data_IF_325825004885
#
_entry.id   IF_325825004885
#
_cell.length_a   1.000
_cell.length_b   1.000
_cell.length_c   1.000
_cell.angle_alpha   90.00
_cell.angle_beta   90.00
_cell.angle_gamma   90.00
#
_symmetry.space_group_name_H-M   'P 1'
#
loop_
_entity.id
_entity.type
_entity.pdbx_description
1 polymer ?
#
# COMPACT_ATOMS: atom_id res chain seq x y z
N UNK A 1 -0.60 19.24 -78.56
CA UNK A 1 -0.32 20.53 -78.91
C UNK A 1 -0.24 20.79 -77.23
N UNK A 2 0.25 21.48 -76.33
CA UNK A 2 1.39 22.01 -76.41
C UNK A 2 1.87 21.91 -74.94
N UNK A 3 2.46 21.46 -74.16
CA UNK A 3 3.83 22.43 -73.93
C UNK A 3 3.89 23.23 -72.81
N UNK A 4 3.90 22.63 -71.76
CA UNK A 4 5.23 22.78 -70.87
C UNK A 4 5.34 24.00 -70.01
N UNK A 5 5.83 24.04 -68.91
CA UNK A 5 6.24 25.08 -68.08
C UNK A 5 6.69 24.50 -67.10
N UNK A 6 7.59 23.55 -66.78
CA UNK A 6 8.79 23.66 -65.53
C UNK A 6 9.18 24.79 -65.23
N UNK A 7 9.38 25.47 -64.60
CA UNK A 7 10.81 25.91 -63.85
C UNK A 7 10.52 27.23 -63.23
N UNK A 8 11.32 27.27 -61.64
CA UNK A 8 11.81 28.24 -60.97
C UNK A 8 10.81 28.43 -59.90
N UNK A 9 11.24 27.21 -58.99
CA UNK A 9 11.23 27.26 -57.17
C UNK A 9 12.22 27.02 -56.50
N UNK A 10 13.45 27.75 -56.96
CA UNK A 10 14.78 27.57 -56.40
C UNK A 10 15.64 28.54 -56.09
N UNK A 11 14.96 29.69 -56.02
CA UNK A 11 16.00 31.09 -55.36
C UNK A 11 15.33 32.50 -54.55
N UNK A 12 14.67 31.76 -53.65
CA UNK A 12 13.79 32.63 -53.09
C UNK A 12 13.80 32.67 -51.54
N UNK A 13 14.57 31.73 -50.85
CA UNK A 13 14.64 30.86 -49.54
C UNK A 13 16.10 31.45 -48.59
N UNK A 14 16.76 31.76 -49.65
CA UNK A 14 18.41 32.11 -49.02
C UNK A 14 18.64 33.53 -48.28
N UNK A 15 17.50 34.44 -48.33
CA UNK A 15 17.82 35.50 -48.22
C UNK A 15 17.16 36.12 -46.59
N UNK A 16 16.49 35.27 -46.14
CA UNK A 16 15.82 35.73 -44.61
C UNK A 16 16.39 35.30 -43.44
N UNK A 17 17.52 34.70 -43.48
CA UNK A 17 18.22 34.14 -42.40
C UNK A 17 18.90 34.78 -41.53
N UNK A 18 19.23 36.29 -42.32
CA UNK A 18 20.30 37.02 -41.17
C UNK A 18 19.47 38.49 -40.36
N UNK A 19 19.08 38.44 -40.29
CA UNK A 19 17.55 39.50 -39.46
C UNK A 19 17.03 38.99 -38.24
N UNK A 20 18.25 38.69 -37.14
CA UNK A 20 17.52 38.73 -35.31
C UNK A 20 16.01 38.42 -34.98
N UNK A 21 16.82 36.86 -35.01
CA UNK A 21 16.11 36.34 -33.99
C UNK A 21 16.56 36.08 -32.65
N UNK A 22 16.46 37.20 -31.74
CA UNK A 22 16.68 36.93 -30.65
C UNK A 22 15.69 36.03 -29.88
N UNK A 23 16.39 34.38 -29.83
CA UNK A 23 15.37 33.45 -28.84
C UNK A 23 15.87 34.53 -27.93
N UNK A 24 14.45 34.80 -26.94
CA UNK A 24 14.23 34.08 -26.03
C UNK A 24 14.45 33.32 -25.27
N UNK A 25 15.29 32.46 -24.95
CA UNK A 25 15.58 31.66 -23.87
C UNK A 25 14.46 31.26 -22.67
N UNK A 26 13.11 30.80 -23.05
CA UNK A 26 12.68 30.34 -22.45
C UNK A 26 13.82 28.98 -21.50
N UNK A 27 13.46 29.97 -20.63
CA UNK A 27 14.42 29.49 -19.56
C UNK A 27 14.00 27.91 -19.00
N UNK A 28 14.02 26.85 -19.43
CA UNK A 28 14.27 25.44 -18.53
C UNK A 28 14.67 25.97 -17.49
N UNK A 29 13.14 25.88 -17.15
CA UNK A 29 13.84 25.86 -15.08
C UNK A 29 14.37 24.54 -14.96
N UNK A 30 15.63 25.44 -14.38
CA UNK A 30 16.25 24.18 -13.43
C UNK A 30 15.27 22.93 -12.71
N UNK A 31 15.86 22.07 -12.83
CA UNK A 31 14.94 21.14 -12.41
C UNK A 31 14.85 21.63 -10.68
N UNK A 32 14.36 21.42 -9.98
CA UNK A 32 14.57 21.80 -8.47
C UNK A 32 15.37 21.04 -7.53
N UNK A 33 16.60 21.41 -6.84
CA UNK A 33 17.53 20.96 -6.41
C UNK A 33 16.23 19.33 -5.62
N UNK A 34 16.57 18.17 -5.60
CA UNK A 34 16.16 17.18 -5.11
C UNK A 34 16.62 17.08 -3.83
N UNK A 35 15.27 17.21 -2.71
CA UNK A 35 15.77 17.30 -1.61
C UNK A 35 16.60 15.96 -0.76
N UNK A 36 17.83 16.73 -0.87
CA UNK A 36 19.25 15.17 -0.19
C UNK A 36 18.81 14.64 1.30
N UNK A 37 17.52 13.95 1.17
CA UNK A 37 17.22 13.01 1.83
C UNK A 37 18.67 13.05 2.67
N UNK A 38 19.25 12.81 3.59
CA UNK A 38 20.20 11.83 3.97
C UNK A 38 20.43 10.82 4.05
N UNK A 39 20.96 10.14 2.75
CA UNK A 39 20.62 8.33 2.30
C UNK A 39 21.75 8.41 3.79
N UNK A 40 21.11 7.01 4.41
CA UNK A 40 21.61 6.25 5.09
C UNK A 40 23.19 6.02 4.49
N UNK A 41 24.34 6.22 5.67
CA UNK A 41 25.74 6.03 4.20
C UNK A 41 26.25 4.72 4.60
N UNK A 42 25.50 3.71 3.70
CA UNK A 42 25.19 2.42 3.72
C UNK A 42 26.76 1.93 3.40
N UNK A 43 27.63 2.65 2.73
CA UNK A 43 29.02 2.54 2.41
C UNK A 43 30.37 2.99 3.59
N UNK A 44 30.11 3.31 4.70
CA UNK A 44 31.10 3.27 5.95
C UNK A 44 30.66 1.98 6.39
N UNK A 45 31.69 1.45 6.44
CA UNK A 45 32.34 0.27 7.15
C UNK A 45 31.73 0.67 8.44
N UNK A 46 31.60 1.37 9.02
CA UNK A 46 31.43 1.84 10.47
C UNK A 46 30.04 2.17 11.28
N UNK A 47 28.73 1.77 10.75
CA UNK A 47 27.63 1.95 10.83
C UNK A 47 26.89 0.47 10.94
N UNK A 48 27.25 -0.06 10.95
CA UNK A 48 26.84 -1.63 10.84
C UNK A 48 25.90 -2.08 11.99
N UNK A 49 25.68 -1.06 13.29
CA UNK A 49 25.22 -1.22 14.08
C UNK A 49 23.69 -0.76 14.13
N UNK A 50 22.86 -0.61 12.63
CA UNK A 50 22.03 -0.37 12.47
C UNK A 50 21.03 -1.56 12.08
N UNK A 51 21.84 -2.62 11.56
CA UNK A 51 21.54 -3.62 11.10
C UNK A 51 21.26 -4.47 12.29
N UNK A 52 22.04 -4.26 13.26
CA UNK A 52 21.79 -4.89 14.66
C UNK A 52 22.97 -6.27 14.95
N UNK A 53 23.66 -6.07 13.68
CA UNK A 53 25.07 -6.85 14.32
C UNK A 53 26.64 -5.97 14.27
N UNK A 54 26.86 -6.18 15.41
CA UNK A 54 28.27 -5.51 15.86
C UNK A 54 29.28 -5.69 14.68
N UNK A 55 29.66 -4.29 14.12
CA UNK A 55 31.05 -4.16 13.09
C UNK A 55 31.80 -5.17 13.11
N UNK A 56 32.32 -6.23 14.34
CA UNK A 56 33.39 -6.78 14.69
C UNK A 56 33.41 -8.28 14.64
N UNK A 57 31.55 -8.34 14.44
CA UNK A 57 31.33 -9.70 14.09
C UNK A 57 31.78 -9.67 12.42
N UNK A 58 30.52 -8.64 11.42
CA UNK A 58 31.42 -8.66 10.61
C UNK A 58 32.45 -8.95 9.68
N UNK A 59 33.55 -7.98 10.48
CA UNK A 59 35.04 -8.42 10.90
C UNK A 59 35.22 -9.15 10.96
N UNK A 60 34.94 -10.07 11.81
CA UNK A 60 35.29 -11.94 12.09
C UNK A 60 34.32 -13.16 11.21
N UNK A 61 33.74 -12.38 10.08
CA UNK A 61 33.38 -13.41 9.56
C UNK A 61 32.09 -14.37 9.79
N UNK A 62 31.71 -14.33 11.30
CA UNK A 62 30.62 -14.63 11.44
C UNK A 62 29.52 -14.11 11.04
N UNK A 63 28.43 -14.93 10.63
CA UNK A 63 26.91 -14.92 9.82
C UNK A 63 26.51 -14.62 10.88
N UNK A 64 25.44 -13.35 11.22
CA UNK A 64 24.58 -13.16 11.89
C UNK A 64 23.89 -14.43 12.41
N UNK A 65 23.24 -14.60 13.66
CA UNK A 65 22.24 -16.31 14.01
C UNK A 65 21.26 -14.97 13.37
N UNK A 66 20.66 -15.47 12.34
CA UNK A 66 19.51 -15.66 11.89
C UNK A 66 17.81 -15.56 12.78
N UNK A 67 18.34 -16.48 14.11
CA UNK A 67 17.09 -16.71 14.67
C UNK A 67 17.14 -15.60 16.12
N UNK A 68 18.38 -14.66 15.98
CA UNK A 68 18.10 -13.80 16.94
C UNK A 68 17.76 -12.31 15.92
N UNK A 69 17.70 -12.24 14.85
CA UNK A 69 16.93 -11.54 13.65
C UNK A 69 15.82 -11.58 14.13
N UNK A 70 14.87 -12.63 14.13
CA UNK A 70 13.33 -12.81 14.03
C UNK A 70 12.89 -12.05 15.35
N UNK A 71 13.48 -12.01 16.47
CA UNK A 71 12.67 -10.90 17.38
C UNK A 71 13.18 -9.31 16.82
N UNK A 72 13.61 -9.21 15.85
CA UNK A 72 14.64 -7.41 15.47
C UNK A 72 13.31 -7.07 14.11
N UNK A 73 13.01 -5.46 14.74
CA UNK A 73 12.46 -4.74 13.55
C UNK A 73 13.55 -4.98 12.29
N UNK A 74 13.32 -4.91 10.97
CA UNK A 74 13.85 -4.39 10.19
C UNK A 74 13.60 -3.46 9.17
N UNK A 75 14.43 -2.30 9.08
CA UNK A 75 14.00 -1.34 8.50
C UNK A 75 15.14 -0.83 7.24
N UNK A 76 14.48 -1.15 5.87
CA UNK A 76 14.96 -1.24 4.69
C UNK A 76 14.61 0.17 4.04
N UNK A 77 15.31 0.69 3.12
CA UNK A 77 14.85 1.71 2.05
C UNK A 77 14.42 0.84 1.03
N UNK A 78 13.42 1.76 0.41
CA UNK A 78 12.83 0.82 -0.53
C UNK A 78 12.82 2.17 -2.23
N UNK A 79 12.03 3.29 -1.88
CA UNK A 79 12.48 4.21 -3.03
C UNK A 79 12.36 5.56 -2.77
N UNK A 80 12.89 6.70 -2.94
CA UNK A 80 12.78 8.21 -2.40
C UNK A 80 12.54 8.37 -0.80
N UNK A 81 11.55 8.40 -0.16
CA UNK A 81 11.44 8.77 1.05
C UNK A 81 10.97 7.67 1.57
N UNK A 82 10.40 6.81 1.31
CA UNK A 82 9.70 5.47 1.66
C UNK A 82 10.84 4.47 2.11
N UNK A 83 10.45 4.05 3.47
CA UNK A 83 11.36 2.77 3.92
C UNK A 83 10.20 1.32 4.14
N UNK A 84 10.26 0.26 4.43
CA UNK A 84 10.39 -1.04 4.81
C UNK A 84 10.30 -1.32 6.44
N UNK A 85 9.62 -1.27 7.21
CA UNK A 85 9.54 -1.58 8.65
C UNK A 85 9.04 -2.92 8.40
N UNK A 86 9.98 -4.32 8.33
CA UNK A 86 9.65 -5.48 8.26
C UNK A 86 9.85 -5.91 10.37
N UNK A 87 8.95 -7.47 10.66
CA UNK A 87 8.86 -7.86 11.76
C UNK A 87 8.10 -7.32 12.54
N UNK A 88 7.11 -6.36 12.30
CA UNK A 88 6.45 -5.90 13.51
C UNK A 88 4.79 -6.55 13.17
N UNK A 89 4.31 -7.94 12.53
CA UNK A 89 2.87 -8.43 12.13
C UNK A 89 3.08 -7.95 10.66
N UNK A 90 2.13 -7.35 10.32
CA UNK A 90 2.37 -6.82 9.29
C UNK A 90 3.49 -6.02 8.33
N UNK A 91 3.96 -6.12 7.28
CA UNK A 91 5.02 -4.35 6.97
C UNK A 91 4.25 -3.26 7.24
N UNK A 92 5.04 -2.65 7.65
CA UNK A 92 4.82 -0.83 7.73
C UNK A 92 5.36 -0.36 6.59
N UNK A 93 5.06 0.70 5.83
CA UNK A 93 5.30 1.63 4.94
C UNK A 93 6.00 3.13 6.00
N UNK A 94 6.92 3.65 5.90
CA UNK A 94 7.81 4.54 6.60
C UNK A 94 8.31 5.49 6.11
N UNK A 95 7.41 6.79 5.87
CA UNK A 95 7.63 7.69 5.00
C UNK A 95 8.41 8.87 5.80
N UNK A 96 9.61 9.68 5.05
CA UNK A 96 10.08 10.52 6.40
C UNK A 96 10.79 11.48 5.55
N UNK A 97 10.27 12.76 5.76
CA UNK A 97 11.23 13.97 5.21
C UNK A 97 10.95 15.08 6.38
N UNK A 98 10.66 16.37 5.28
CA UNK A 98 10.71 17.48 6.46
C UNK A 98 9.47 17.89 7.25
N UNK A 99 8.45 17.22 6.84
CA UNK A 99 7.27 17.81 7.34
C UNK A 99 6.77 16.74 8.57
N UNK A 100 7.55 15.60 8.84
CA UNK A 100 8.04 14.72 9.71
C UNK A 100 7.73 13.15 9.04
N UNK A 101 7.07 12.16 10.02
CA UNK A 101 7.08 10.88 9.38
C UNK A 101 5.43 10.44 9.58
N UNK A 102 5.14 9.48 8.41
CA UNK A 102 3.93 9.32 8.28
C UNK A 102 4.02 7.60 8.16
N UNK A 103 3.73 6.86 8.94
CA UNK A 103 3.12 5.45 8.62
C UNK A 103 2.05 5.06 7.89
N UNK A 104 2.16 3.60 7.55
CA UNK A 104 1.03 3.04 6.38
C UNK A 104 1.44 1.64 7.75
N UNK A 105 0.20 1.65 7.83
CA UNK A 105 -0.06 0.59 9.36
C UNK A 105 0.95 1.20 10.73
N UNK A 106 0.70 0.22 11.30
CA UNK A 106 1.25 0.48 12.97
C UNK A 106 1.94 -1.24 13.34
N UNK A 107 1.30 -2.08 12.26
CA UNK A 107 2.02 -3.32 13.21
C UNK A 107 1.03 -4.11 14.59
N UNK A 108 1.49 -5.27 15.01
CA UNK A 108 0.86 -5.99 16.01
C UNK A 108 1.37 -5.56 17.09
N UNK A 109 0.35 -5.03 18.34
CA UNK A 109 0.45 -4.82 19.37
C UNK A 109 1.81 -5.47 20.17
N UNK A 110 2.12 -6.40 20.12
CA UNK A 110 3.54 -7.04 20.88
C UNK A 110 4.32 -5.95 19.96
N UNK A 111 4.64 -5.81 18.50
CA UNK A 111 5.54 -4.94 18.08
C UNK A 111 5.77 -3.44 18.41
N UNK A 112 4.79 -2.99 19.08
CA UNK A 112 4.36 -1.56 18.99
C UNK A 112 5.17 -0.77 19.71
N UNK A 113 6.01 -0.88 20.68
CA UNK A 113 7.47 -0.44 21.10
C UNK A 113 8.85 -0.40 20.61
N UNK A 114 8.88 -1.60 20.12
CA UNK A 114 9.79 -1.36 18.63
C UNK A 114 9.49 -0.86 17.57
N UNK A 115 8.18 -0.63 17.06
CA UNK A 115 7.96 0.03 16.28
C UNK A 115 8.39 1.91 16.61
N UNK A 116 8.21 2.17 17.76
CA UNK A 116 8.11 3.35 18.16
C UNK A 116 9.65 3.96 18.37
N UNK A 117 10.49 2.96 18.88
CA UNK A 117 11.87 2.71 19.11
C UNK A 117 12.31 3.28 17.63
N UNK A 118 12.09 2.48 16.50
CA UNK A 118 12.71 2.22 15.05
C UNK A 118 12.22 3.62 14.60
N UNK A 119 11.04 3.86 14.59
CA UNK A 119 10.66 5.29 14.21
C UNK A 119 11.46 6.48 14.76
N UNK A 120 11.80 6.35 15.97
CA UNK A 120 12.48 7.24 16.81
C UNK A 120 14.10 7.15 16.34
N UNK A 121 14.57 6.39 16.14
CA UNK A 121 16.10 6.09 15.53
C UNK A 121 16.41 6.30 14.28
N UNK A 122 15.46 6.10 13.32
CA UNK A 122 15.25 6.67 11.83
C UNK A 122 15.23 7.77 11.56
N UNK A 123 14.37 8.55 12.70
CA UNK A 123 13.99 9.91 12.20
C UNK A 123 13.61 10.28 13.59
N UNK A 124 14.43 11.96 13.75
CA UNK A 124 14.27 12.35 15.12
C UNK A 124 13.50 13.76 14.94
N UNK A 125 12.26 12.60 14.19
CA UNK A 125 11.41 13.88 13.95
C UNK A 125 9.91 13.20 14.33
N UNK A 126 8.80 14.22 14.33
CA UNK A 126 7.38 13.98 15.07
C UNK A 126 6.53 12.58 13.83
N UNK A 127 6.44 11.84 14.24
CA UNK A 127 4.87 11.08 13.71
C UNK A 127 4.14 12.17 13.47
N UNK A 128 3.68 12.05 12.54
CA UNK A 128 2.52 12.83 11.95
C UNK A 128 1.22 12.19 11.81
N UNK A 129 1.10 11.38 11.33
CA UNK A 129 0.19 10.46 10.38
C UNK A 129 0.30 9.07 10.82
N UNK A 130 -1.02 8.05 10.76
CA UNK A 130 -0.83 6.66 10.77
C UNK A 130 -2.17 6.43 9.34
N UNK A 131 -1.74 5.67 8.79
CA UNK A 131 -3.02 5.37 7.42
C UNK A 131 -2.80 3.83 7.66
N UNK A 132 -4.23 3.24 8.59
CA UNK A 132 -4.23 1.83 8.30
C UNK A 132 -4.96 1.97 7.20
N UNK A 133 -4.38 0.48 6.57
CA UNK A 133 -4.76 -0.28 5.07
C UNK A 133 -5.99 -0.93 5.13
N UNK A 134 -6.22 -1.71 6.87
CA UNK A 134 -7.18 -2.49 7.46
C UNK A 134 -7.51 -2.80 8.53
N UNK A 135 -8.63 -3.12 9.24
CA UNK A 135 -8.79 -3.76 10.35
C UNK A 135 -7.90 -4.65 11.36
N UNK A 136 -7.25 -5.60 10.23
CA UNK A 136 -6.43 -6.56 10.98
C UNK A 136 -5.83 -6.54 12.14
N UNK A 137 -5.32 -7.50 12.71
CA UNK A 137 -4.91 -6.97 14.33
C UNK A 137 -3.13 -6.54 14.25
N UNK A 138 -2.26 -7.44 13.16
CA UNK A 138 -1.18 -7.67 12.26
C UNK A 138 -1.13 -5.82 11.80
N UNK A 139 -1.90 -5.43 11.16
CA UNK A 139 -1.55 -4.12 10.80
C UNK A 139 -2.56 -2.82 11.86
N UNK A 140 -3.24 -3.21 12.65
CA UNK A 140 -3.67 -2.05 13.55
C UNK A 140 -3.22 -2.08 15.19
N UNK A 141 -2.80 -3.05 15.48
CA UNK A 141 -2.49 -3.41 17.16
C UNK A 141 -1.57 -2.95 17.78
N UNK A 142 -0.23 -2.14 16.89
CA UNK A 142 0.29 -0.91 17.60
C UNK A 142 -0.65 0.22 17.58
N UNK A 143 -1.82 0.38 16.73
CA UNK A 143 -2.12 1.66 16.86
C UNK A 143 -2.16 2.83 18.08
N UNK A 144 -2.57 1.99 19.07
CA UNK A 144 -2.75 3.09 20.45
C UNK A 144 -1.07 3.98 20.59
N UNK A 145 -0.09 2.71 21.11
CA UNK A 145 0.88 3.11 21.55
C UNK A 145 2.09 3.79 20.54
N UNK A 146 1.80 3.44 19.13
CA UNK A 146 2.32 4.44 18.11
C UNK A 146 2.10 5.62 18.04
N UNK A 147 0.62 5.95 17.93
CA UNK A 147 -0.02 7.03 18.11
C UNK A 147 0.90 7.95 19.10
N UNK A 148 0.52 7.46 20.11
CA UNK A 148 0.80 8.44 21.34
C UNK A 148 1.86 8.48 21.34
N UNK A 149 3.20 8.14 20.40
CA UNK A 149 4.47 8.61 20.07
C UNK A 149 4.50 9.35 19.32
N UNK A 150 3.46 9.82 18.24
CA UNK A 150 3.69 10.95 17.80
C UNK A 150 2.73 12.25 18.40
N UNK A 151 2.31 13.43 17.23
CA UNK A 151 1.71 14.56 17.39
C UNK A 151 0.81 14.64 16.42
N UNK A 152 -0.36 15.39 15.94
CA UNK A 152 -0.80 15.93 15.46
C UNK A 152 -0.17 17.02 14.34
N UNK A 153 -0.38 17.09 12.93
CA UNK A 153 0.21 18.28 12.39
C UNK A 153 0.03 19.87 13.22
N UNK A 154 0.75 20.46 13.13
CA UNK A 154 0.84 22.08 13.40
C UNK A 154 -0.57 22.90 12.71
N UNK A 155 -0.28 22.29 11.46
CA UNK A 155 -1.85 23.13 10.57
C UNK A 155 -3.75 22.28 10.51
N UNK A 156 -3.44 20.80 11.39
CA UNK A 156 -4.61 19.79 11.73
C UNK A 156 -5.22 21.14 12.24
N UNK A 157 -5.00 22.11 13.15
CA UNK A 157 -5.77 22.90 14.53
C UNK A 157 -6.86 23.35 13.66
N UNK A 158 -7.71 24.06 12.07
CA UNK A 158 -8.38 24.80 12.36
C UNK A 158 -9.16 23.82 10.92
N UNK A 159 -9.63 22.65 10.59
CA UNK A 159 -10.06 22.37 9.59
C UNK A 159 -11.09 22.21 10.16
N UNK A 160 -12.40 22.73 10.11
CA UNK A 160 -13.63 22.50 10.36
C UNK A 160 -13.84 22.74 11.52
N UNK A 161 -13.28 23.53 12.66
CA UNK A 161 -13.23 24.08 14.16
C UNK A 161 -13.42 22.90 15.05
N UNK A 162 -13.21 21.70 14.90
CA UNK A 162 -12.74 20.73 15.94
C UNK A 162 -10.86 20.46 15.80
N UNK A 163 -10.91 21.52 17.29
CA UNK A 163 -9.24 21.12 17.10
C UNK A 163 -9.13 19.48 17.59
N UNK A 164 -7.90 19.03 16.81
CA UNK A 164 -7.31 17.44 17.29
C UNK A 164 -7.23 17.50 18.62
N UNK A 165 -7.59 17.47 19.64
CA UNK A 165 -7.49 17.50 21.00
C UNK A 165 -7.11 16.02 21.43
N UNK A 166 -6.79 15.12 20.71
CA UNK A 166 -5.81 14.04 20.26
C UNK A 166 -4.91 14.23 21.11
N UNK A 167 -4.02 13.49 21.93
CA UNK A 167 -2.38 13.50 22.45
C UNK A 167 -2.38 12.47 21.55
N UNK A 168 -1.42 12.70 20.40
CA UNK A 168 -0.75 11.89 19.02
C UNK A 168 -1.21 11.96 18.22
N UNK A 169 -0.67 10.98 17.10
CA UNK A 169 -0.30 11.54 16.04
C UNK A 169 -1.85 10.98 15.20
N UNK A 170 -2.82 11.85 14.28
CA UNK A 170 -3.89 11.19 13.81
C UNK A 170 -4.11 9.88 12.85
N UNK A 171 -4.83 9.09 13.06
CA UNK A 171 -5.00 8.19 12.27
C UNK A 171 -6.16 7.67 11.72
N UNK A 172 -5.40 8.23 10.07
CA UNK A 172 -6.68 7.45 8.86
C UNK A 172 -7.00 6.27 8.55
N UNK A 173 -8.34 6.26 8.02
CA UNK A 173 -8.61 5.03 7.79
C UNK A 173 -9.80 5.05 6.55
N UNK A 174 -10.03 3.98 6.29
CA UNK A 174 -11.62 3.81 5.44
C UNK A 174 -12.67 3.65 6.19
N UNK A 175 -13.99 4.36 6.51
CA UNK A 175 -14.64 4.15 7.58
C UNK A 175 -15.30 2.54 8.21
N UNK A 176 -15.14 1.78 7.22
CA UNK A 176 -15.62 0.43 7.72
C UNK A 176 -14.42 -0.64 8.62
N UNK A 177 -13.08 0.52 8.69
CA UNK A 177 -11.94 -0.01 9.43
C UNK A 177 -12.60 0.98 10.92
N UNK A 178 -12.75 1.73 11.02
CA UNK A 178 -13.44 2.44 12.28
C UNK A 178 -14.54 1.49 12.81
N UNK A 179 -15.46 1.01 11.71
CA UNK A 179 -16.92 0.21 12.53
C UNK A 179 -16.84 -0.80 12.85
N UNK A 180 -15.79 -1.25 12.61
CA UNK A 180 -14.86 -2.76 13.26
C UNK A 180 -13.91 -3.11 14.23
N UNK A 181 -13.38 -1.59 14.12
CA UNK A 181 -12.74 -1.46 15.61
C UNK A 181 -13.39 -1.38 16.60
N UNK A 182 -14.34 -0.14 16.66
CA UNK A 182 -15.65 0.33 17.63
C UNK A 182 -16.74 -0.14 18.12
N UNK A 183 -17.67 0.11 18.83
CA UNK A 183 -19.12 -0.58 19.33
C UNK A 183 -19.92 0.41 19.25
N UNK A 184 -21.00 0.51 18.66
CA UNK A 184 -22.05 1.07 19.64
C UNK A 184 -22.28 1.37 20.78
N UNK A 185 -22.44 2.64 21.38
CA UNK A 185 -22.89 2.87 22.75
C UNK A 185 -23.48 1.57 23.79
N UNK A 186 -22.80 1.25 24.45
CA UNK A 186 -23.47 0.15 25.68
C UNK A 186 -22.96 -1.33 25.34
N UNK A 187 -21.70 -1.41 23.77
CA UNK A 187 -21.33 -2.69 23.81
C UNK A 187 -19.89 -2.35 23.67
N UNK A 188 -19.42 -3.39 24.47
CA UNK A 188 -17.62 -3.67 24.29
C UNK A 188 -17.37 -3.42 22.81
N UNK A 189 -16.15 -2.75 22.36
CA UNK A 189 -15.67 -2.56 21.11
C UNK A 189 -14.51 -3.77 21.21
N UNK A 190 -14.19 -4.19 19.65
CA UNK A 190 -13.05 -5.14 19.63
C UNK A 190 -11.79 -4.18 20.01
N UNK A 191 -11.68 -3.02 20.17
CA UNK A 191 -10.23 -2.18 20.09
C UNK A 191 -10.64 -1.29 21.13
N UNK A 192 -9.62 -0.99 21.90
CA UNK A 192 -9.56 0.15 23.24
C UNK A 192 -9.59 1.67 22.04
N UNK A 193 -10.46 2.88 22.37
CA UNK A 193 -10.55 4.12 21.58
C UNK A 193 -9.63 4.75 21.48
N UNK A 194 -8.18 4.43 22.20
CA UNK A 194 -7.35 4.81 21.52
C UNK A 194 -6.45 4.34 20.73
N UNK A 195 -6.87 3.39 20.01
CA UNK A 195 -6.41 2.84 19.15
C UNK A 195 -7.40 2.97 17.68
N UNK A 196 -9.00 3.43 17.88
CA UNK A 196 -9.82 3.95 16.85
C UNK A 196 -8.92 4.77 15.72
N UNK A 197 -8.98 4.61 14.42
CA UNK A 197 -9.05 6.13 13.19
C UNK A 197 -9.89 7.21 14.11
N UNK A 198 -8.71 8.42 13.82
CA UNK A 198 -9.48 9.33 14.19
C UNK A 198 -9.98 10.46 12.91
N UNK A 199 -9.53 10.10 11.82
CA UNK A 199 -10.09 10.86 10.41
C UNK A 199 -10.42 9.50 9.50
N UNK A 200 -11.85 9.66 9.21
CA UNK A 200 -12.13 8.55 8.43
C UNK A 200 -12.46 8.90 6.93
N UNK A 201 -12.38 8.70 5.98
CA UNK A 201 -13.24 8.80 4.95
C UNK A 201 -14.21 7.68 4.19
N UNK A 202 -15.11 7.97 3.38
CA UNK A 202 -16.09 7.02 2.60
C UNK A 202 -16.12 6.89 1.61
N UNK A 203 -15.17 8.06 0.66
CA UNK A 203 -14.96 8.16 -1.21
C UNK A 203 -14.10 6.84 -1.06
N UNK A 204 -14.23 6.87 -2.86
CA UNK A 204 -13.02 6.03 -3.68
C UNK A 204 -11.75 6.13 -3.50
N UNK A 205 -11.52 7.36 -2.78
CA UNK A 205 -10.67 7.90 -2.68
C UNK A 205 -9.88 9.11 -2.35
N UNK A 206 -9.01 9.23 -1.33
CA UNK A 206 -8.49 10.25 -0.40
C UNK A 206 -7.22 10.98 -0.74
N UNK A 207 -6.73 12.49 -0.66
CA UNK A 207 -5.30 12.41 -1.07
C UNK A 207 -4.95 12.89 0.27
N UNK A 208 -3.82 12.79 0.41
CA UNK A 208 -3.19 13.67 1.68
C UNK A 208 -2.15 14.37 0.80
N UNK A 209 -2.16 15.64 1.18
CA UNK A 209 0.06 16.31 0.73
C UNK A 209 0.55 16.30 2.22
N UNK A 210 1.74 15.68 2.27
CA UNK A 210 2.71 15.52 3.22
C UNK A 210 4.09 15.40 2.36
N UNK A 211 4.68 16.00 3.13
CA UNK A 211 6.77 15.66 3.11
C UNK A 211 6.66 16.17 1.53
N UNK A 212 6.13 16.99 0.98
CA UNK A 212 6.08 17.64 -0.72
C UNK A 212 5.77 16.69 -1.57
N UNK A 213 4.96 15.49 -1.35
CA UNK A 213 4.28 14.54 -2.11
C UNK A 213 2.62 14.37 -2.28
N UNK A 214 1.91 14.02 -3.06
CA UNK A 214 0.85 13.56 -2.72
C UNK A 214 0.94 12.06 -2.47
N UNK A 215 -0.21 11.57 -1.38
CA UNK A 215 -0.04 10.49 -1.01
C UNK A 215 -1.68 10.30 -1.14
N UNK A 216 -1.99 9.09 -2.33
CA UNK A 216 -3.30 8.71 -2.76
C UNK A 216 -3.88 7.71 -1.63
N UNK A 217 -4.89 7.56 -1.28
CA UNK A 217 -5.40 6.04 -0.16
C UNK A 217 -6.69 5.95 -1.23
N UNK A 218 -6.53 4.57 -1.35
CA UNK A 218 -7.71 4.13 -2.85
C UNK A 218 -8.37 3.01 -2.24
N UNK A 219 -9.58 2.70 -1.48
CA UNK A 219 -10.28 2.21 -1.23
C UNK A 219 -10.56 1.07 -2.03
N UNK A 220 -10.14 0.03 -1.80
CA UNK A 220 -10.78 -1.31 -2.14
C UNK A 220 -11.52 -2.40 -1.99
N UNK A 221 -12.78 -2.29 -2.12
CA UNK A 221 -13.71 -3.20 -1.53
C UNK A 221 -13.81 -4.39 -1.50
N UNK A 222 -14.37 -5.39 -1.09
CA UNK A 222 -14.33 -7.32 -1.18
C UNK A 222 -12.86 -7.31 -1.26
N UNK A 223 -11.36 -6.90 -1.11
CA UNK A 223 -10.52 -7.63 -1.28
C UNK A 223 -9.80 -8.45 -0.03
N UNK A 224 -8.78 -8.50 0.65
CA UNK A 224 -8.57 -9.06 1.64
C UNK A 224 -9.48 -8.71 3.04
N UNK A 225 -10.29 -7.88 2.92
CA UNK A 225 -11.43 -7.42 3.91
C UNK A 225 -12.21 -6.41 2.58
N UNK A 226 -13.58 -5.65 3.52
CA UNK A 226 -14.11 -4.56 3.02
C UNK A 226 -13.89 -3.11 3.40
N UNK A 227 -12.47 -2.65 4.15
CA UNK A 227 -11.88 -1.57 4.49
C UNK A 227 -10.70 -1.48 3.99
N UNK A 228 -10.13 -2.05 2.96
CA UNK A 228 -8.91 -2.20 2.38
C UNK A 228 -8.41 -1.07 1.63
N UNK A 229 -7.15 -0.49 2.06
CA UNK A 229 -6.74 0.59 1.01
C UNK A 229 -5.61 0.46 0.31
N UNK A 230 -5.14 0.86 -0.57
CA UNK A 230 -4.23 1.12 -1.54
C UNK A 230 -3.34 2.27 -1.31
N UNK A 231 -2.09 2.59 -0.75
CA UNK A 231 -1.80 3.80 -0.59
C UNK A 231 -0.31 3.91 -1.49
N UNK A 232 -0.69 5.44 -1.97
CA UNK A 232 0.51 5.80 -2.80
C UNK A 232 1.23 6.54 -3.07
N UNK A 233 2.47 6.71 -2.53
CA UNK A 233 3.22 7.72 -2.55
C UNK A 233 3.80 8.18 -3.95
N UNK A 234 3.26 9.14 -4.60
CA UNK A 234 2.75 9.46 -6.12
C UNK A 234 4.94 9.78 -6.66
N UNK A 235 5.45 10.92 -5.72
CA UNK A 235 6.73 11.40 -5.99
C UNK A 235 7.67 10.03 -5.70
N UNK A 236 7.71 9.43 -4.56
CA UNK A 236 8.42 8.28 -4.24
C UNK A 236 8.44 6.99 -5.05
N UNK A 237 7.27 7.00 -6.24
CA UNK A 237 6.67 5.85 -6.30
C UNK A 237 7.19 4.87 -5.94
N UNK A 238 5.91 4.51 -4.82
CA UNK A 238 6.11 3.81 -3.87
C UNK A 238 4.81 2.87 -3.64
N UNK A 239 4.02 1.90 -3.50
CA UNK A 239 2.69 1.32 -3.50
C UNK A 239 2.79 0.74 -1.39
N UNK A 240 2.24 0.98 -1.33
CA UNK A 240 1.72 0.52 -0.11
C UNK A 240 0.07 -0.29 -0.12
N UNK A 241 0.12 -1.92 0.01
CA UNK A 241 -0.93 -2.60 -0.50
C UNK A 241 -1.20 -3.33 0.79
N UNK A 242 -0.86 -3.07 1.48
CA UNK A 242 -1.69 -3.87 3.05
C UNK A 242 -1.35 -5.47 2.27
N UNK A 243 -2.89 -5.77 2.92
CA UNK A 243 -2.91 -7.31 3.30
C UNK A 243 -3.63 -8.09 1.66
N UNK A 244 -3.78 -7.17 0.92
CA UNK A 244 -4.02 -7.08 -0.30
C UNK A 244 -2.68 -8.22 -1.20
N UNK A 245 -1.67 -8.05 -0.82
CA UNK A 245 -0.32 -8.61 -1.47
C UNK A 245 0.29 -8.90 -0.77
N UNK A 246 0.36 -10.47 -0.64
CA UNK A 246 1.31 -11.14 0.46
C UNK A 246 1.86 -12.07 -0.42
N UNK A 247 2.90 -12.40 -1.03
CA UNK A 247 3.27 -13.14 -2.28
C UNK A 247 4.35 -14.52 -1.45
N UNK A 248 4.49 -14.19 -0.14
CA UNK A 248 4.77 -15.33 0.51
C UNK A 248 3.77 -16.57 1.12
N UNK A 249 2.41 -15.99 0.81
CA UNK A 249 1.41 -16.84 1.26
C UNK A 249 0.41 -16.97 -0.01
N UNK A 250 -0.90 -17.47 0.03
CA UNK A 250 -1.64 -17.92 -1.00
C UNK A 250 -2.52 -16.55 -0.23
N UNK A 251 -3.42 -15.51 -1.25
CA UNK A 251 -4.34 -14.79 -0.99
C UNK A 251 -5.42 -14.91 0.25
N UNK A 252 -4.75 -14.16 2.02
CA UNK A 252 -5.74 -14.24 2.76
C UNK A 252 -6.96 -13.28 2.40
N UNK A 253 -8.05 -14.47 2.44
CA UNK A 253 -9.62 -13.79 2.52
C UNK A 253 -10.33 -13.37 3.68
N UNK A 254 -10.69 -12.41 4.37
CA UNK A 254 -11.72 -12.62 5.06
C UNK A 254 -12.79 -12.36 5.24
N UNK A 255 -13.58 -14.00 4.51
CA UNK A 255 -14.71 -13.50 4.02
C UNK A 255 -15.59 -12.69 4.80
N UNK A 256 -15.56 -13.15 6.55
CA UNK A 256 -16.68 -12.44 7.48
C UNK A 256 -16.21 -11.19 7.56
N UNK A 257 -15.09 -10.62 7.10
CA UNK A 257 -15.03 -8.84 7.14
C UNK A 257 -15.50 -8.63 5.67
N UNK A 258 -16.10 -9.24 4.60
CA UNK A 258 -16.62 -9.08 3.04
C UNK A 258 -15.51 -9.18 1.93
N UNK A 259 -14.11 -9.74 2.17
CA UNK A 259 -13.24 -10.06 1.95
C UNK A 259 -13.79 -11.43 0.77
N UNK A 260 -12.93 -11.25 -0.52
CA UNK A 260 -12.92 -11.95 -1.87
C UNK A 260 -12.10 -11.86 -2.30
N UNK A 261 -11.64 -13.71 -3.04
CA UNK A 261 -10.75 -13.54 -4.34
C UNK A 261 -10.82 -12.56 -5.41
N UNK A 262 -12.09 -12.24 -5.79
CA UNK A 262 -12.20 -11.64 -6.88
C UNK A 262 -11.64 -10.22 -6.39
N UNK A 263 -12.26 -9.54 -5.38
CA UNK A 263 -11.59 -8.10 -5.12
C UNK A 263 -10.24 -8.38 -4.93
N UNK A 264 -9.29 -9.37 -4.36
CA UNK A 264 -7.98 -8.95 -4.39
C UNK A 264 -7.47 -9.23 -5.97
N UNK A 265 -7.72 -9.96 -6.87
CA UNK A 265 -8.06 -9.72 -7.87
C UNK A 265 -7.67 -8.30 -8.88
N UNK A 266 -8.87 -7.79 -8.47
CA UNK A 266 -9.43 -6.35 -8.58
C UNK A 266 -8.48 -5.38 -8.11
N UNK A 267 -8.09 -5.38 -6.91
CA UNK A 267 -7.30 -4.61 -6.22
C UNK A 267 -5.80 -4.98 -7.04
N UNK A 268 -5.14 -6.06 -7.27
CA UNK A 268 -4.00 -6.73 -7.79
C UNK A 268 -3.84 -5.63 -9.44
N UNK A 269 -4.59 -6.22 -9.85
CA UNK A 269 -5.06 -5.48 -11.38
C UNK A 269 -5.08 -3.73 -11.42
N UNK A 270 -4.88 -2.96 -10.02
CA UNK A 270 -5.38 -1.52 -9.80
C UNK A 270 -3.86 -1.28 -9.65
N UNK A 271 -3.33 -2.35 -8.54
CA UNK A 271 -1.54 -1.80 -8.67
C UNK A 271 -1.43 -2.08 -9.91
N UNK A 272 -1.08 -3.31 -10.31
CA UNK A 272 -0.82 -3.36 -11.75
C UNK A 272 -0.70 -2.24 -12.97
N UNK A 273 -1.73 -1.38 -12.44
CA UNK A 273 -2.26 -0.58 -14.24
C UNK A 273 -1.92 1.21 -13.39
N UNK A 274 -1.46 1.09 -12.39
CA UNK A 274 -0.59 1.94 -11.60
C UNK A 274 0.71 2.20 -11.32
N UNK A 275 1.37 0.82 -11.60
CA UNK A 275 2.81 0.83 -11.07
C UNK A 275 3.44 1.29 -12.47
N UNK A 276 3.22 2.23 -13.25
CA UNK A 276 4.21 2.41 -14.48
C UNK A 276 5.18 3.56 -14.03
N UNK A 277 6.31 3.65 -14.10
CA UNK A 277 7.22 4.50 -13.34
C UNK A 277 6.97 6.29 -13.98
N UNK A 278 6.91 7.12 -13.42
CA UNK A 278 6.38 8.57 -13.62
C UNK A 278 7.84 9.24 -13.93
N UNK A 279 8.80 8.95 -12.80
CA UNK A 279 10.32 9.74 -13.16
C UNK A 279 11.15 9.22 -13.78
N UNK A 280 11.23 8.29 -14.56
CA UNK A 280 12.35 7.69 -15.13
C UNK A 280 13.07 6.67 -13.76
N UNK A 281 12.80 6.17 -12.80
CA UNK A 281 13.45 5.91 -11.75
C UNK A 281 13.74 4.01 -12.17
N UNK A 282 14.94 4.33 -11.68
CA UNK A 282 15.57 2.86 -11.93
C UNK A 282 14.63 1.77 -11.07
N UNK A 283 14.53 1.04 -11.77
CA UNK A 283 13.78 -0.29 -11.49
C UNK A 283 12.20 -0.36 -11.36
N UNK A 284 11.28 0.99 -11.21
CA UNK A 284 9.97 1.15 -11.79
C UNK A 284 9.34 0.92 -10.23
N UNK A 285 8.23 1.32 -10.13
CA UNK A 285 7.27 1.17 -8.92
C UNK A 285 7.93 -0.05 -8.00
N UNK A 286 7.64 0.74 -6.72
CA UNK A 286 8.41 -0.27 -5.58
C UNK A 286 7.11 -0.47 -5.04
N UNK A 287 6.43 -1.71 -4.69
CA UNK A 287 5.39 -2.17 -3.55
C UNK A 287 5.80 -2.93 -2.56
N UNK A 288 5.39 -2.35 -1.57
CA UNK A 288 4.98 -2.82 0.12
C UNK A 288 4.05 -3.81 0.26
N UNK A 289 4.05 -5.17 0.29
CA UNK A 289 2.50 -5.66 0.59
C UNK A 289 2.93 -5.76 2.05
N UNK A 290 1.83 -6.58 2.57
CA UNK A 290 1.52 -6.77 4.12
C UNK A 290 2.72 -7.75 4.88
N UNK A 291 3.11 -8.58 3.84
CA UNK A 291 4.13 -9.83 4.37
C UNK A 291 5.29 -9.44 3.38
N UNK A 292 6.63 -9.68 3.86
CA UNK A 292 7.47 -10.92 2.97
C UNK A 292 8.31 -9.63 2.16
N UNK A 293 9.36 -9.23 1.10
CA UNK A 293 9.80 -8.43 0.75
C UNK A 293 9.59 -7.23 0.23
N UNK A 294 10.00 -6.25 -0.36
CA UNK A 294 9.59 -5.73 -1.33
C UNK A 294 9.44 -5.80 -2.88
N UNK A 295 8.24 -5.86 -3.26
CA UNK A 295 7.91 -6.43 -5.17
C UNK A 295 7.80 -5.05 -5.78
N UNK A 296 7.82 -5.49 -6.90
CA UNK A 296 8.01 -4.74 -8.44
C UNK A 296 6.36 -4.92 -9.41
N UNK A 297 5.94 -4.42 -10.27
CA UNK A 297 5.06 -4.84 -11.26
C UNK A 297 4.94 -6.39 -11.41
N UNK A 298 6.16 -6.91 -12.08
CA UNK A 298 6.41 -8.19 -12.00
C UNK A 298 5.67 -8.98 -11.39
N UNK A 299 6.05 -9.26 -9.96
CA UNK A 299 5.92 -10.13 -8.95
C UNK A 299 4.25 -9.78 -8.57
N UNK A 300 3.77 -8.46 -8.85
CA UNK A 300 2.44 -8.31 -8.50
C UNK A 300 1.49 -9.25 -9.44
N UNK A 301 2.02 -9.11 -10.89
CA UNK A 301 1.31 -9.62 -12.29
C UNK A 301 1.30 -11.06 -11.90
N UNK A 302 2.52 -12.07 -11.21
CA UNK A 302 2.58 -13.43 -11.03
C UNK A 302 1.45 -13.76 -10.27
N UNK A 303 1.43 -13.18 -8.96
CA UNK A 303 0.54 -13.22 -8.22
C UNK A 303 -1.01 -12.99 -8.46
N UNK A 304 -1.34 -12.20 -9.01
CA UNK A 304 -2.56 -11.97 -10.12
C UNK A 304 -2.85 -13.30 -10.28
N UNK A 305 -2.13 -13.33 -11.42
CA UNK A 305 -2.77 -14.73 -12.21
C UNK A 305 -2.70 -15.95 -11.83
N UNK A 306 -1.54 -15.76 -10.50
CA UNK A 306 -1.66 -17.50 -9.67
C UNK A 306 -3.03 -17.28 -9.30
N UNK A 307 -3.45 -16.23 -8.55
CA UNK A 307 -5.13 -15.92 -8.24
C UNK A 307 -5.86 -16.48 -9.26
N UNK A 308 -5.66 -15.52 -10.05
CA UNK A 308 -7.39 -15.64 -11.64
C UNK A 308 -7.02 -17.25 -12.02
N UNK A 309 -5.84 -18.04 -12.15
CA UNK A 309 -6.06 -19.51 -12.51
C UNK A 309 -6.80 -20.33 -11.33
N UNK A 310 -6.18 -19.96 -10.23
CA UNK A 310 -6.91 -21.01 -8.75
C UNK A 310 -8.24 -20.28 -9.01
N UNK A 311 -9.12 -19.27 -9.08
CA UNK A 311 -10.28 -18.55 -9.17
C UNK A 311 -10.87 -19.41 -10.16
N UNK A 312 -10.20 -19.41 -11.57
CA UNK A 312 -11.28 -20.12 -12.63
C UNK A 312 -11.09 -21.85 -12.65
N UNK A 313 -10.15 -22.25 -11.92
CA UNK A 313 -9.80 -23.76 -11.93
C UNK A 313 -11.27 -24.27 -10.50
N UNK A 314 -11.14 -23.53 -9.57
CA UNK A 314 -12.32 -23.46 -8.68
C UNK A 314 -14.00 -23.69 -9.04
N UNK A 315 -13.74 -22.64 -9.69
CA UNK A 315 -15.16 -22.42 -10.31
C UNK A 315 -15.60 -23.32 -11.72
N UNK A 316 -14.98 -23.50 -12.12
CA UNK A 316 -14.71 -24.79 -13.09
C UNK A 316 -15.23 -25.85 -12.57
N UNK A 317 -14.76 -26.54 -11.22
CA UNK A 317 -14.92 -27.39 -10.59
C UNK A 317 -16.54 -27.11 -9.46
N UNK A 318 -16.52 -26.11 -9.49
CA UNK A 318 -18.30 -25.91 -8.71
C UNK A 318 -19.00 -25.90 -9.53
N UNK A 319 -18.86 -25.61 -10.92
CA UNK A 319 -20.03 -25.61 -12.13
C UNK A 319 -20.01 -27.00 -12.34
N UNK A 320 -19.04 -27.92 -12.04
CA UNK A 320 -19.37 -29.32 -12.44
C UNK A 320 -19.86 -29.98 -11.35
N UNK A 321 -20.68 -29.51 -10.27
CA UNK A 321 -21.01 -29.93 -8.66
C UNK A 321 -20.12 -30.85 -7.86
N UNK A 322 -18.62 -30.50 -8.26
CA UNK A 322 -18.07 -31.02 -7.18
C UNK A 322 -17.92 -30.71 -5.57
N UNK A 323 -18.01 -31.00 -5.01
CA UNK A 323 -17.88 -30.80 -3.42
C UNK A 323 -16.33 -30.34 -3.07
N UNK A 324 -16.12 -29.44 -1.97
CA UNK A 324 -15.00 -29.24 -1.34
C UNK A 324 -14.08 -29.93 -1.34
N UNK A 325 -14.68 -31.19 -0.79
CA UNK A 325 -13.33 -32.49 -0.64
C UNK A 325 -12.88 -33.17 -1.91
N UNK A 326 -13.82 -32.96 -3.02
CA UNK A 326 -13.42 -33.29 -4.32
C UNK A 326 -12.86 -32.05 -5.17
N UNK A 327 -12.86 -31.05 -4.66
CA UNK A 327 -12.11 -29.95 -5.08
C UNK A 327 -10.69 -29.70 -4.52
N UNK A 328 -10.47 -30.10 -3.44
CA UNK A 328 -9.15 -30.34 -2.30
C UNK A 328 -8.05 -31.77 -3.13
N UNK A 329 -8.84 -32.56 -3.30
CA UNK A 329 -8.23 -33.68 -3.93
C UNK A 329 -7.87 -33.71 -5.37
N UNK A 330 -8.55 -33.10 -6.21
CA UNK A 330 -8.27 -32.39 -7.39
C UNK A 330 -7.18 -31.84 -7.80
N UNK A 331 -6.54 -31.10 -6.53
CA UNK A 331 -4.96 -30.10 -6.36
C UNK A 331 -5.25 -28.96 -7.26
N UNK A 332 -6.43 -27.97 -7.44
CA UNK A 332 -6.22 -27.11 -8.33
C UNK A 332 -5.05 -25.93 -8.21
N UNK A 333 -4.25 -26.35 -7.02
CA UNK A 333 -3.36 -25.50 -6.76
C UNK A 333 -1.82 -25.64 -7.11
N UNK A 334 -2.08 -27.25 -7.18
CA UNK A 334 -0.44 -28.15 -7.31
C UNK A 334 1.00 -27.48 -7.37
N UNK A 335 1.07 -27.00 -8.21
CA UNK A 335 2.22 -26.43 -8.71
C UNK A 335 2.54 -24.38 -7.76
N UNK A 336 1.42 -24.11 -6.99
CA UNK A 336 1.61 -22.89 -6.07
C UNK A 336 1.73 -23.00 -4.96
N UNK A 337 1.74 -24.35 -4.48
CA UNK A 337 1.46 -25.17 -2.69
C UNK A 337 2.90 -24.52 -2.34
N UNK A 338 4.17 -25.50 -3.18
CA UNK A 338 5.65 -25.21 -2.26
C UNK A 338 6.09 -23.52 -2.14
N UNK A 339 5.20 -22.44 -3.18
CA UNK A 339 5.50 -21.21 -2.73
C UNK A 339 4.81 -20.72 -1.93
N UNK A 340 3.58 -20.79 -1.91
CA UNK A 340 2.61 -20.24 -1.13
C UNK A 340 1.87 -20.77 -0.42
N UNK A 341 1.64 -22.15 -0.33
CA UNK A 341 1.26 -23.07 0.73
C UNK A 341 1.74 -23.35 1.95
N UNK A 342 2.99 -22.72 2.32
CA UNK A 342 3.66 -23.46 3.60
C UNK A 342 3.51 -22.68 5.34
N UNK A 343 2.72 -21.35 4.89
CA UNK A 343 1.89 -20.55 6.19
C UNK A 343 1.27 -21.61 7.06
N UNK A 344 1.35 -22.13 8.24
CA UNK A 344 0.77 -23.52 8.89
C UNK A 344 -1.31 -23.13 9.53
N UNK A 345 -1.61 -21.67 9.33
CA UNK A 345 -2.46 -21.13 10.17
C UNK A 345 -3.42 -21.02 8.84
N UNK A 346 -2.60 -20.81 7.70
CA UNK A 346 -2.85 -20.36 6.23
C UNK A 346 -2.48 -21.02 4.85
N UNK A 347 -2.61 -22.48 4.87
CA UNK A 347 -2.31 -23.20 3.81
C UNK A 347 -3.02 -23.67 3.05
N UNK A 348 -2.84 -24.59 1.94
CA UNK A 348 -3.42 -24.67 0.61
C UNK A 348 -4.59 -24.93 0.96
N UNK A 349 -5.22 -25.91 1.91
CA UNK A 349 -6.77 -26.19 2.47
C UNK A 349 -7.54 -25.49 3.06
N UNK A 350 -7.12 -24.35 3.47
CA UNK A 350 -7.67 -22.71 4.21
C UNK A 350 -7.97 -22.32 3.24
N UNK A 351 -7.19 -21.72 2.05
CA UNK A 351 -7.72 -21.29 1.37
C UNK A 351 -8.39 -21.89 0.39
N UNK A 352 -7.94 -22.72 -0.55
CA UNK A 352 -9.54 -23.87 -1.11
C UNK A 352 -10.48 -23.40 -0.67
N UNK A 353 -10.93 -23.79 0.58
CA UNK A 353 -12.10 -23.22 1.43
C UNK A 353 -12.67 -22.11 1.80
N UNK A 354 -12.00 -21.44 1.48
CA UNK A 354 -12.80 -19.49 1.46
C UNK A 354 -13.24 -19.59 -0.03
N UNK A 355 -12.53 -20.05 -1.00
CA UNK A 355 -12.58 -19.48 -2.21
C UNK A 355 -13.65 -20.77 -2.78
N UNK A 356 -13.67 -22.19 -2.01
CA UNK A 356 -15.30 -22.56 -2.76
C UNK A 356 -16.51 -22.05 -2.16
N UNK A 357 -16.08 -21.22 -0.70
CA UNK A 357 -17.34 -21.24 0.06
C UNK A 357 -18.15 -19.00 -0.66
N UNK A 358 -16.83 -18.65 -1.17
CA UNK A 358 -17.32 -17.54 -2.07
C UNK A 358 -17.80 -18.08 -3.11
N UNK A 359 -17.55 -19.17 -3.79
CA UNK A 359 -17.89 -19.29 -5.26
C UNK A 359 -19.18 -19.90 -5.27
N UNK A 360 -19.81 -20.99 -4.22
CA UNK A 360 -20.88 -21.48 -4.07
C UNK A 360 -21.56 -20.23 -2.93
N UNK A 361 -21.77 -19.51 -2.80
CA UNK A 361 -22.29 -18.68 -2.05
C UNK A 361 -23.51 -17.75 -2.90
N UNK A 362 -24.62 -17.87 -2.86
CA UNK A 362 -25.60 -17.56 -3.67
C UNK A 362 -25.34 -15.90 -3.71
N UNK A 363 -25.73 -15.70 -5.04
CA UNK A 363 -25.55 -14.44 -5.57
C UNK A 363 -26.54 -13.35 -4.56
N UNK A 364 -25.94 -12.71 -3.69
CA UNK A 364 -26.97 -11.39 -3.05
C UNK A 364 -27.38 -10.84 -4.33
N UNK A 365 -29.15 -10.77 -3.59
CA UNK A 365 -29.80 -9.95 -4.61
C UNK A 365 -29.31 -8.34 -5.10
N UNK A 366 -29.78 -7.88 -6.11
CA UNK A 366 -28.95 -6.91 -6.54
C UNK A 366 -29.75 -5.96 -5.21
N UNK A 367 -29.11 -4.89 -4.41
CA UNK A 367 -29.85 -3.91 -3.36
C UNK A 367 -30.53 -3.54 -4.69
N UNK A 368 -32.13 -3.44 -3.88
CA UNK A 368 -33.52 -2.26 -4.45
C UNK A 368 -32.42 -1.42 -4.80
N UNK A 369 -32.22 -0.52 -6.29
CA UNK A 369 -31.99 0.89 -6.39
C UNK A 369 -33.15 1.17 -5.68
N UNK A 370 -32.38 2.53 -4.55
CA UNK A 370 -32.99 2.94 -3.61
C UNK A 370 -34.26 4.11 -3.94
N UNK A 371 -35.07 4.47 -3.77
CA UNK A 371 -36.76 4.78 -4.76
C UNK A 371 -36.09 6.52 -4.15
N UNK A 372 -35.99 7.03 -5.74
CA UNK A 372 -35.22 8.10 -5.55
C UNK A 372 -36.71 9.32 -4.81
N UNK A 373 -36.21 9.89 -4.04
CA UNK A 373 -37.08 10.43 -2.98
C UNK A 373 -38.48 11.27 -3.73
N UNK A 374 -39.71 11.44 -4.18
CA UNK A 374 -41.15 12.50 -5.34
C UNK A 374 -40.40 13.41 -4.67
N UNK A 375 -40.05 14.20 -5.98
CA UNK A 375 -40.24 15.94 -5.76
C UNK A 375 -41.70 16.48 -4.85
N UNK A 376 -41.35 16.93 -4.20
CA UNK A 376 -42.32 18.61 -3.27
C UNK A 376 -43.30 18.49 -4.43
N UNK A 377 -44.37 18.05 -4.48
CA UNK A 377 -45.64 18.98 -5.02
C UNK A 377 -45.94 20.40 -5.14
N UNK A 378 -45.36 21.13 -5.72
CA UNK A 378 -46.07 22.75 -5.86
C UNK A 378 -47.02 22.63 -5.47
N UNK A 379 -46.97 23.89 -4.34
CA UNK A 379 -48.84 24.64 -4.25
C UNK A 379 -48.38 25.91 -4.88
#
# INVERSE_FOLDING_TARGET
>A
MTIGKKAAWTAALAAIVAGGLTTGRTGAQAPLPQPQIPQPNFHSNEDTSRFGVPADQIKAGVLPDFNSLRDRLVVIPVQGSVFLIGGAGANIAMQIQNDGVLLVDAGAEAAADKVVAEVKRYAPRTLRYIINTSASMENTGGNEKVAKGGAAPPAAGNVGGQAFNGAGAPILAFETVLNRMSAPVGQTASRPTDAWPTDTFFTAKKNLWFNNEAIEMWHQPAAHSDGDLIVFFRRSDVIAAGNLLSADRFPFIDADKGGSLQGIIDGLNRIVGAAVPQYNQQGGTRIIGGHGRVYNQTDVVEYRDMSTIVRDRVTTMVKKGMTLEQVKAAKPTLEYDGQYGQVASWNTDAFLGEVYKELTKPAAAPAAAGKKPAAPAKK
#
